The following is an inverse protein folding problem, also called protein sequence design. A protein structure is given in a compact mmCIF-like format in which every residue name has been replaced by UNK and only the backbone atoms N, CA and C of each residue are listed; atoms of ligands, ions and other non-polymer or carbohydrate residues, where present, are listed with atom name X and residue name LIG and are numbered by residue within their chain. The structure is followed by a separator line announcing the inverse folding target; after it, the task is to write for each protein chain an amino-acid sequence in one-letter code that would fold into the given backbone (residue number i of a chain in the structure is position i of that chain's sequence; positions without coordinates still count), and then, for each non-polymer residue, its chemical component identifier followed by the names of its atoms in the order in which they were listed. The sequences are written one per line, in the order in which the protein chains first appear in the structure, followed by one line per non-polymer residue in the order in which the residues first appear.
data_IF_822810804133
#
_entry.id   IF_822810804133
#
_cell.length_a   1.000
_cell.length_b   1.000
_cell.length_c   1.000
_cell.angle_alpha   90.00
_cell.angle_beta   90.00
_cell.angle_gamma   90.00
#
_symmetry.space_group_name_H-M   'P 1'
#
loop_
_entity.id
_entity.type
_entity.pdbx_description
1 polymer ?
#
# COMPACT_ATOMS: atom_id res chain seq x y z
N UNK A 1 10.96 -68.87 -26.59
CA UNK A 1 11.00 -68.51 -27.78
C UNK A 1 9.62 -67.59 -28.22
N UNK A 2 10.02 -66.06 -28.48
CA UNK A 2 11.32 -65.17 -28.64
C UNK A 2 10.62 -64.90 -29.88
N UNK A 3 9.89 -63.75 -30.28
CA UNK A 3 10.12 -62.65 -32.09
C UNK A 3 8.54 -61.43 -31.18
N UNK A 4 9.02 -60.66 -30.88
CA UNK A 4 8.73 -59.01 -31.64
C UNK A 4 8.52 -58.73 -32.45
N UNK A 5 7.33 -57.47 -32.32
CA UNK A 5 7.54 -56.55 -32.97
C UNK A 5 6.84 -55.17 -32.04
N UNK A 6 8.23 -54.43 -32.05
CA UNK A 6 8.06 -52.72 -31.84
C UNK A 6 6.75 -52.21 -31.66
N UNK A 7 7.06 -51.26 -30.15
CA UNK A 7 6.58 -50.26 -30.02
C UNK A 7 6.90 -49.06 -29.33
N UNK A 8 7.79 -48.10 -30.49
CA UNK A 8 8.79 -47.05 -30.10
C UNK A 8 7.58 -46.04 -30.24
N UNK A 9 7.64 -45.17 -28.53
CA UNK A 9 6.62 -44.50 -28.12
C UNK A 9 7.35 -43.54 -27.42
N UNK A 10 8.42 -42.27 -27.78
CA UNK A 10 8.74 -41.48 -27.57
C UNK A 10 8.41 -40.28 -26.49
N UNK A 11 8.51 -40.51 -25.18
CA UNK A 11 8.06 -39.55 -23.97
C UNK A 11 8.05 -38.28 -24.79
N UNK A 12 6.62 -37.70 -24.53
CA UNK A 12 6.07 -35.89 -24.68
C UNK A 12 6.97 -34.78 -23.92
N UNK A 13 7.62 -34.45 -24.00
CA UNK A 13 8.23 -33.04 -22.43
C UNK A 13 6.22 -32.25 -22.74
N UNK A 14 6.28 -32.36 -21.35
CA UNK A 14 5.47 -31.22 -20.79
C UNK A 14 5.75 -29.46 -20.98
N UNK A 15 5.28 -29.34 -22.04
CA UNK A 15 5.23 -28.09 -22.25
C UNK A 15 4.89 -26.64 -21.27
N UNK A 16 5.78 -26.32 -20.24
CA UNK A 16 6.14 -24.95 -21.31
C UNK A 16 4.76 -23.78 -20.76
N UNK A 17 4.32 -24.03 -18.98
CA UNK A 17 3.37 -22.44 -19.02
C UNK A 17 4.16 -21.15 -19.08
N UNK A 18 5.31 -21.16 -19.43
CA UNK A 18 5.97 -19.30 -19.32
C UNK A 18 5.95 -19.29 -20.50
N UNK A 19 4.79 -19.17 -21.69
CA UNK A 19 4.51 -18.45 -22.19
C UNK A 19 3.65 -17.27 -22.67
N UNK A 20 2.19 -17.65 -21.51
CA UNK A 20 1.07 -16.76 -22.09
C UNK A 20 1.46 -15.05 -20.68
N UNK A 21 2.31 -14.84 -20.39
CA UNK A 21 3.12 -14.11 -19.79
C UNK A 21 3.34 -12.62 -20.32
N UNK A 22 4.00 -12.92 -21.42
CA UNK A 22 4.63 -12.24 -22.36
C UNK A 22 3.45 -11.79 -23.15
N UNK A 23 3.56 -10.43 -23.20
CA UNK A 23 2.73 -9.68 -24.24
C UNK A 23 1.17 -9.48 -24.00
N UNK A 24 1.19 -9.25 -22.91
CA UNK A 24 -0.18 -7.60 -22.69
C UNK A 24 0.15 -6.25 -22.66
N UNK A 25 -0.01 -5.65 -23.40
CA UNK A 25 -0.05 -3.98 -23.74
C UNK A 25 -0.28 -3.65 -22.39
N UNK A 26 0.10 -2.06 -22.07
CA UNK A 26 -0.05 -1.91 -20.83
C UNK A 26 -1.68 -1.20 -21.06
N UNK A 27 -2.28 -1.34 -21.68
CA UNK A 27 -3.76 -0.67 -22.53
C UNK A 27 -5.09 -1.57 -21.87
N UNK A 28 -4.58 -2.57 -21.87
CA UNK A 28 -5.79 -3.70 -21.36
C UNK A 28 -5.74 -4.49 -19.58
N UNK A 29 -5.01 -3.85 -19.16
CA UNK A 29 -5.13 -4.25 -17.34
C UNK A 29 -6.15 -3.25 -16.60
N UNK A 30 -7.00 -2.51 -18.16
CA UNK A 30 -7.87 -1.56 -16.91
C UNK A 30 -8.90 -2.11 -17.15
N UNK A 31 -9.65 -2.81 -16.37
CA UNK A 31 -11.04 -3.31 -15.59
C UNK A 31 -10.76 -3.80 -14.16
N UNK A 32 -9.66 -4.44 -13.62
CA UNK A 32 -10.07 -5.53 -12.47
C UNK A 32 -9.73 -4.01 -11.20
N UNK A 33 -10.44 -4.52 -10.23
CA UNK A 33 -11.03 -3.70 -9.19
C UNK A 33 -9.61 -3.91 -8.22
N UNK A 34 -8.33 -4.20 -8.69
CA UNK A 34 -7.15 -4.27 -8.17
C UNK A 34 -6.11 -4.07 -9.05
N UNK A 35 -6.46 -2.88 -10.08
CA UNK A 35 -5.23 -2.62 -11.13
C UNK A 35 -4.48 -1.89 -10.59
N UNK A 36 -4.58 -1.10 -9.54
CA UNK A 36 -3.89 -0.14 -8.85
C UNK A 36 -2.72 -0.79 -7.55
N UNK A 37 -2.91 -1.99 -7.33
CA UNK A 37 -2.39 -2.75 -6.51
C UNK A 37 -1.77 -3.48 -7.17
N UNK A 38 -2.16 -3.97 -8.50
CA UNK A 38 -0.94 -4.78 -9.53
C UNK A 38 0.17 -3.87 -10.09
N UNK A 39 -0.23 -3.01 -10.72
CA UNK A 39 0.66 -1.89 -10.79
C UNK A 39 1.67 -1.30 -10.03
N UNK A 40 1.26 -0.97 -8.80
CA UNK A 40 1.82 -0.69 -7.72
C UNK A 40 3.26 -1.35 -7.19
N UNK A 41 2.97 -2.94 -7.04
CA UNK A 41 3.81 -4.32 -7.02
C UNK A 41 4.71 -3.91 -7.83
N UNK A 42 4.06 -4.16 -9.50
CA UNK A 42 4.97 -4.36 -10.36
C UNK A 42 6.15 -3.05 -10.60
N UNK A 43 5.92 -1.87 -10.44
CA UNK A 43 6.46 -0.79 -10.45
C UNK A 43 7.61 -1.08 -8.87
N UNK A 44 7.20 -1.40 -7.76
CA UNK A 44 8.31 -1.81 -6.75
C UNK A 44 9.22 -3.04 -7.13
N UNK A 45 8.49 -4.10 -7.76
CA UNK A 45 9.24 -5.18 -7.89
C UNK A 45 10.92 -4.95 -8.93
N UNK A 46 10.43 -3.32 -9.45
CA UNK A 46 11.84 -2.65 -10.51
C UNK A 46 12.68 -2.11 -9.52
N UNK A 47 12.44 -1.67 -8.24
CA UNK A 47 13.02 -1.00 -7.48
C UNK A 47 14.12 -2.03 -6.60
N UNK A 48 15.43 -1.09 -6.28
CA UNK A 48 15.84 -1.48 -5.22
C UNK A 48 15.19 -1.60 -3.67
N UNK A 49 15.35 -2.49 -2.66
CA UNK A 49 14.90 -2.17 -1.68
C UNK A 49 14.60 -1.43 -0.73
N UNK A 50 15.63 -0.15 -0.54
CA UNK A 50 15.79 0.82 -0.44
C UNK A 50 14.35 1.62 -0.87
N UNK A 51 14.93 1.72 -2.35
CA UNK A 51 13.86 2.46 -2.86
C UNK A 51 12.36 1.86 -3.00
N UNK A 52 12.22 1.01 -3.06
CA UNK A 52 10.54 0.64 -3.02
C UNK A 52 10.15 0.66 -1.34
N UNK A 53 11.22 0.71 -0.52
CA UNK A 53 10.49 0.72 1.03
C UNK A 53 10.38 2.37 1.33
N UNK A 54 10.69 3.31 0.86
CA UNK A 54 10.96 4.22 0.60
C UNK A 54 9.80 5.02 -0.42
N UNK A 55 9.38 4.59 -1.15
CA UNK A 55 8.27 4.94 -1.64
C UNK A 55 7.47 4.54 -1.75
N UNK A 56 7.04 3.25 -1.04
CA UNK A 56 5.81 2.92 -0.61
C UNK A 56 5.02 3.48 0.92
N UNK A 57 5.94 3.79 1.20
CA UNK A 57 5.82 4.77 2.71
C UNK A 57 5.63 6.08 2.39
N UNK A 58 6.18 6.93 1.94
CA UNK A 58 5.93 7.93 0.87
C UNK A 58 4.38 8.42 0.06
N UNK A 59 3.95 6.81 -0.37
CA UNK A 59 2.99 7.15 -0.60
C UNK A 59 1.73 6.95 0.37
N UNK A 60 1.91 5.96 0.91
CA UNK A 60 1.01 5.84 2.27
C UNK A 60 0.80 7.34 3.41
N UNK A 61 2.52 8.04 3.21
CA UNK A 61 1.93 9.41 3.58
C UNK A 61 1.43 10.22 3.21
N UNK A 62 1.16 10.96 1.72
CA UNK A 62 0.79 10.98 0.82
C UNK A 62 -1.30 10.72 1.22
N UNK A 63 -1.25 9.80 1.14
CA UNK A 63 -2.61 8.94 1.09
C UNK A 63 -3.44 9.63 1.68
N UNK A 64 -2.55 8.87 3.23
CA UNK A 64 -2.90 9.99 4.88
C UNK A 64 -3.25 11.23 4.61
N UNK A 65 -2.73 12.14 4.35
CA UNK A 65 -3.25 13.25 3.48
C UNK A 65 -4.16 13.31 3.18
N UNK A 66 -4.27 12.74 1.72
CA UNK A 66 -5.22 12.82 1.26
C UNK A 66 -6.73 12.79 1.75
N UNK A 67 -6.37 11.64 2.94
CA UNK A 67 -7.74 11.29 3.22
C UNK A 67 -7.95 11.92 4.40
N UNK A 68 -7.07 13.19 5.33
CA UNK A 68 -7.52 13.65 5.84
C UNK A 68 -7.81 15.10 5.38
N UNK A 69 -7.33 15.98 4.57
CA UNK A 69 -7.77 16.47 3.58
C UNK A 69 -9.43 16.52 3.30
N UNK A 70 -9.69 14.99 2.67
CA UNK A 70 -11.40 15.01 2.40
C UNK A 70 -11.99 15.08 3.63
N UNK A 71 -11.37 14.82 4.85
CA UNK A 71 -12.38 14.95 6.12
C UNK A 71 -12.07 16.24 6.45
N UNK A 72 -11.33 17.33 6.11
CA UNK A 72 -11.73 18.21 6.54
C UNK A 72 -12.43 19.53 6.12
N UNK A 73 -13.00 20.86 6.73
CA UNK A 73 -13.45 21.44 5.77
C UNK A 73 -12.28 22.19 4.46
N UNK A 74 -12.65 22.28 3.50
CA UNK A 74 -11.22 23.04 2.27
C UNK A 74 -11.48 24.32 2.91
N UNK A 75 -9.89 24.67 2.72
CA UNK A 75 -9.43 25.93 2.48
C UNK A 75 -9.77 26.46 1.45
N UNK A 76 -9.91 27.35 1.30
CA UNK A 76 -10.01 28.25 0.24
C UNK A 76 -8.60 29.03 -0.60
N UNK A 77 -7.39 28.55 0.34
CA UNK A 77 -5.92 28.78 0.10
C UNK A 77 -5.71 27.80 -0.61
N UNK A 78 -4.70 27.81 -1.21
CA UNK A 78 -3.87 26.72 -2.19
C UNK A 78 -2.70 26.22 -1.68
N UNK A 79 -2.44 26.94 -0.41
CA UNK A 79 -1.40 26.25 1.07
C UNK A 79 -2.56 26.31 1.98
N UNK A 80 -2.58 24.75 2.67
CA UNK A 80 -3.08 24.40 3.63
C UNK A 80 -2.30 24.07 5.29
N UNK A 81 -2.35 25.31 5.87
CA UNK A 81 -1.27 25.15 7.01
C UNK A 81 -1.71 24.62 8.06
N UNK A 82 -2.54 23.56 7.89
CA UNK A 82 -2.09 21.70 8.45
C UNK A 82 -1.27 21.20 7.89
N UNK A 83 -0.79 21.12 6.70
CA UNK A 83 -0.06 20.12 5.69
C UNK A 83 1.40 20.14 5.31
N UNK A 84 0.48 21.85 4.68
CA UNK A 84 1.60 21.96 3.55
C UNK A 84 3.04 22.53 4.00
N UNK A 85 3.30 23.11 4.91
CA UNK A 85 4.61 24.19 5.75
C UNK A 85 5.55 22.56 6.55
N UNK A 86 6.45 22.94 6.85
CA UNK A 86 7.67 21.72 7.44
C UNK A 86 6.99 22.38 8.89
N UNK A 87 6.91 23.29 9.49
CA UNK A 87 6.31 23.80 11.07
C UNK A 87 4.31 23.47 10.94
N UNK A 88 3.89 22.52 9.84
CA UNK A 88 2.40 22.55 10.03
C UNK A 88 2.34 21.40 11.36
N UNK A 89 1.27 21.48 11.80
CA UNK A 89 0.72 19.91 12.83
C UNK A 89 0.66 18.90 12.24
N UNK A 90 0.44 18.59 11.01
CA UNK A 90 0.23 17.58 10.35
C UNK A 90 1.68 17.61 9.27
N UNK A 91 2.66 18.14 9.20
CA UNK A 91 3.34 17.92 8.30
C UNK A 91 4.49 16.45 8.54
N UNK A 92 4.39 16.04 9.25
CA UNK A 92 4.82 14.50 9.90
C UNK A 92 3.76 13.55 9.48
N UNK A 93 5.13 12.02 8.86
CA UNK A 93 4.11 11.27 9.27
C UNK A 93 3.32 10.56 10.16
N UNK A 94 4.36 10.75 11.01
CA UNK A 94 3.64 10.72 12.50
C UNK A 94 2.26 10.69 13.12
N UNK A 95 2.44 12.53 13.09
CA UNK A 95 1.10 13.35 13.19
C UNK A 95 0.00 12.82 12.27
N UNK A 96 0.46 12.50 11.02
CA UNK A 96 -1.04 12.14 10.08
C UNK A 96 -1.34 10.87 10.47
N UNK A 97 -0.51 9.27 11.05
CA UNK A 97 -1.10 8.49 11.54
C UNK A 97 -2.16 8.86 13.05
N UNK A 98 -1.49 9.38 14.00
CA UNK A 98 -2.30 9.64 14.75
C UNK A 98 -3.35 10.41 15.06
N UNK A 99 -3.43 11.60 13.93
CA UNK A 99 -4.77 12.25 13.71
C UNK A 99 -5.85 11.84 13.10
N UNK A 100 -5.29 10.25 12.26
CA UNK A 100 -6.19 9.77 11.38
C UNK A 100 -7.31 8.69 12.57
N UNK A 101 -6.05 8.08 13.36
CA UNK A 101 -6.91 7.29 14.39
C UNK A 101 -7.43 7.68 15.39
N UNK A 102 -7.16 9.21 16.10
CA UNK A 102 -7.81 9.93 17.13
C UNK A 102 -8.97 10.64 16.43
N UNK A 103 -9.54 10.97 15.21
CA UNK A 103 -10.56 10.89 14.69
C UNK A 103 -11.80 10.02 14.23
N UNK A 104 -11.06 8.77 14.59
CA UNK A 104 -11.97 7.63 14.20
C UNK A 104 -12.00 6.76 13.03
N UNK A 105 -10.76 7.78 12.11
CA UNK A 105 -11.39 7.66 10.22
C UNK A 105 -10.61 5.60 10.17
N UNK A 106 -9.18 5.14 10.99
CA UNK A 106 -9.01 4.11 10.99
C UNK A 106 -9.11 3.51 12.70
N UNK A 107 -8.83 2.46 12.81
CA UNK A 107 -8.45 1.43 13.94
C UNK A 107 -7.49 1.73 14.74
N UNK A 108 -7.33 1.59 15.54
CA UNK A 108 -6.34 1.65 16.48
C UNK A 108 -4.90 0.62 16.26
N UNK A 109 -5.47 -0.78 15.78
CA UNK A 109 -5.12 -1.62 15.54
C UNK A 109 -4.03 -1.35 13.69
N UNK A 110 -5.12 -0.19 12.74
CA UNK A 110 -4.10 -0.11 11.59
C UNK A 110 -2.95 1.01 11.90
N UNK A 111 -3.73 1.72 12.61
CA UNK A 111 -2.53 2.70 12.94
C UNK A 111 -0.86 2.11 13.78
N UNK A 112 -0.93 1.47 14.56
CA UNK A 112 -0.06 0.54 15.05
C UNK A 112 0.48 0.23 13.77
N UNK A 113 -0.13 -0.63 13.16
CA UNK A 113 0.67 -1.28 11.94
C UNK A 113 1.10 -0.32 11.05
N UNK A 114 0.77 0.99 10.68
CA UNK A 114 1.16 2.02 9.64
C UNK A 114 2.85 2.61 10.75
N UNK A 115 2.75 2.67 11.97
CA UNK A 115 3.80 3.46 12.70
C UNK A 115 4.80 2.13 12.86
N UNK A 116 4.55 0.61 12.24
CA UNK A 116 5.65 -0.30 12.08
C UNK A 116 6.18 -0.12 10.77
N UNK A 117 5.27 0.22 9.49
CA UNK A 117 6.05 0.61 8.49
C UNK A 117 6.57 1.91 8.50
N UNK A 118 6.06 2.95 9.41
CA UNK A 118 7.09 3.88 9.57
C UNK A 118 8.57 3.88 10.28
N UNK A 119 8.85 2.70 11.08
CA UNK A 119 9.82 2.08 11.85
C UNK A 119 10.95 1.55 10.45
N UNK A 120 10.40 0.88 9.62
CA UNK A 120 10.90 -0.31 8.67
C UNK A 120 11.64 1.36 7.81
N UNK A 121 10.73 2.29 7.29
CA UNK A 121 11.30 3.06 6.32
C UNK A 121 12.42 3.78 7.55
N UNK A 122 12.04 4.30 8.29
CA UNK A 122 13.38 5.05 9.20
C UNK A 122 14.70 3.99 9.11
N UNK A 123 14.53 3.06 9.01
CA UNK A 123 16.01 1.82 9.25
C UNK A 123 16.47 2.05 7.76
N UNK A 124 15.41 1.68 6.68
CA UNK A 124 15.97 1.77 5.23
C UNK A 124 16.56 3.26 5.07
N UNK A 125 16.33 4.16 5.72
CA UNK A 125 16.49 5.96 5.39
C UNK A 125 17.96 6.17 5.91
N UNK A 126 17.88 5.97 7.41
CA UNK A 126 19.27 6.23 7.89
C UNK A 126 20.66 5.11 8.19
N UNK A 127 19.92 4.17 8.07
CA UNK A 127 21.20 3.16 7.42
C UNK A 127 21.16 3.33 5.84
N UNK A 128 22.75 3.73 5.74
CA UNK A 128 22.74 3.75 4.42
C UNK A 128 23.77 2.43 3.69
N UNK A 129 24.71 1.26 4.27
CA UNK A 129 25.09 1.01 3.81
C UNK A 129 24.69 -0.65 4.37
N UNK A 130 23.91 -0.87 5.15
CA UNK A 130 23.72 -2.16 5.78
C UNK A 130 22.10 -3.04 5.68
N UNK A 131 21.13 -1.83 5.48
CA UNK A 131 19.50 -2.37 5.83
C UNK A 131 19.38 -2.87 4.76
N UNK A 132 18.50 -3.90 5.00
CA UNK A 132 18.20 -5.40 3.90
C UNK A 132 17.00 -5.64 4.65
N UNK A 133 16.04 -6.17 3.96
CA UNK A 133 14.84 -6.90 4.38
C UNK A 133 15.31 -8.56 5.09
N UNK A 134 16.77 -9.10 5.35
CA UNK A 134 17.40 -9.85 5.93
C UNK A 134 17.67 -9.40 7.02
N UNK A 135 17.93 -8.15 7.59
CA UNK A 135 18.16 -7.52 9.08
C UNK A 135 17.08 -8.03 9.77
N UNK A 136 17.68 -8.82 10.83
CA UNK A 136 16.78 -9.50 12.59
C UNK A 136 15.61 -8.41 12.55
N UNK A 137 16.04 -7.05 12.66
CA UNK A 137 14.86 -6.19 13.06
C UNK A 137 13.92 -5.58 12.19
N UNK A 138 14.30 -5.54 10.75
CA UNK A 138 13.20 -5.30 9.74
C UNK A 138 12.23 -6.85 9.46
N UNK A 139 12.87 -8.29 9.69
CA UNK A 139 12.60 -8.74 9.18
C UNK A 139 11.27 -9.16 10.80
N UNK A 140 12.11 -9.23 11.87
CA UNK A 140 11.24 -9.00 12.71
C UNK A 140 9.59 -7.81 12.95
N UNK A 141 9.66 -7.03 12.68
CA UNK A 141 8.76 -6.16 12.07
C UNK A 141 7.72 -6.47 10.80
N UNK A 142 8.52 -7.05 9.99
CA UNK A 142 7.74 -7.39 8.83
C UNK A 142 6.62 -8.66 9.29
N UNK A 143 7.00 -9.47 10.62
CA UNK A 143 6.12 -10.68 10.95
C UNK A 143 5.38 -9.92 11.85
N UNK A 144 5.55 -9.47 12.53
CA UNK A 144 4.75 -8.60 13.08
C UNK A 144 3.68 -8.01 12.55
N UNK A 145 3.58 -7.18 11.58
CA UNK A 145 2.52 -6.75 10.62
C UNK A 145 1.83 -8.49 9.82
N UNK A 146 2.57 -9.14 9.38
CA UNK A 146 1.92 -10.44 9.12
C UNK A 146 0.79 -11.04 10.00
N UNK A 147 1.35 -11.22 11.38
CA UNK A 147 0.32 -11.65 12.11
C UNK A 147 -0.53 -10.93 12.62
N UNK A 148 -0.63 -9.03 12.35
CA UNK A 148 -1.48 -8.63 12.83
C UNK A 148 -2.33 -8.72 11.53
N UNK A 149 -2.19 -8.97 10.47
CA UNK A 149 -3.40 -9.19 9.33
C UNK A 149 -4.10 -10.50 9.43
N UNK A 150 -4.98 -10.50 10.24
CA UNK A 150 -5.78 -11.80 9.84
C UNK A 150 -6.33 -12.08 9.03
N UNK A 151 -5.95 -13.56 8.31
CA UNK A 151 -6.21 -13.80 7.25
C UNK A 151 -7.27 -14.45 6.91
N UNK A 152 -8.79 -13.30 6.47
CA UNK A 152 -10.04 -13.18 6.50
C UNK A 152 -10.44 -12.77 5.14
N UNK A 153 -9.03 -12.35 4.48
CA UNK A 153 -9.60 -11.87 3.12
C UNK A 153 -8.45 -12.44 1.76
N UNK A 154 -8.72 -13.88 1.18
CA UNK A 154 -8.23 -14.00 -0.28
C UNK A 154 -8.59 -12.75 -0.78
N UNK A 155 -7.53 -11.31 -1.25
CA UNK A 155 -7.54 -10.40 -1.96
C UNK A 155 -8.01 -11.50 -2.99
N UNK A 156 -8.87 -11.02 -3.93
CA UNK A 156 -9.45 -12.06 -4.68
C UNK A 156 -8.48 -12.52 -6.00
N UNK A 157 -8.05 -13.77 -6.25
CA UNK A 157 -6.81 -13.54 -7.24
C UNK A 157 -5.56 -13.65 -6.95
N UNK A 158 -4.93 -13.43 -5.55
CA UNK A 158 -3.49 -13.20 -5.60
C UNK A 158 -3.15 -14.78 -3.94
N UNK A 159 -2.71 -15.87 -4.61
CA UNK A 159 -2.41 -16.89 -3.80
C UNK A 159 -1.19 -16.58 -3.09
N UNK A 160 -0.82 -16.57 -1.62
CA UNK A 160 -0.08 -16.52 -0.19
C UNK A 160 1.47 -17.40 -1.51
N UNK A 161 1.31 -18.08 -1.94
CA UNK A 161 2.02 -19.17 -2.63
C UNK A 161 2.56 -17.94 -3.97
N UNK A 162 1.96 -17.19 -4.27
CA UNK A 162 2.51 -16.43 -5.83
C UNK A 162 3.19 -15.20 -5.17
N UNK A 163 3.19 -15.14 -4.07
CA UNK A 163 3.90 -13.57 -3.04
C UNK A 163 5.04 -14.70 -2.34
N UNK A 164 5.80 -14.92 -3.84
CA UNK A 164 7.45 -16.25 -3.31
C UNK A 164 8.79 -14.74 -3.07
N UNK A 165 8.53 -13.80 -2.52
CA UNK A 165 9.83 -12.94 -2.89
C UNK A 165 10.03 -12.72 -0.97
N UNK A 166 10.32 -13.63 -0.14
CA UNK A 166 10.57 -13.62 0.75
C UNK A 166 10.29 -12.03 1.80
N UNK A 167 10.93 -12.44 2.54
CA UNK A 167 10.12 -10.66 3.30
C UNK A 167 9.69 -9.08 2.75
N UNK A 168 10.91 -9.16 1.49
CA UNK A 168 9.94 -7.98 0.72
C UNK A 168 8.93 -8.34 -0.04
N UNK A 169 8.32 -9.19 -0.64
CA UNK A 169 7.27 -9.40 -1.18
C UNK A 169 6.35 -9.40 -0.56
N UNK A 170 6.03 -9.91 0.97
CA UNK A 170 5.15 -9.84 2.18
C UNK A 170 5.13 -8.36 2.40
N UNK A 171 6.22 -7.32 2.76
CA UNK A 171 6.16 -6.33 3.00
C UNK A 171 5.51 -5.86 1.80
N UNK A 172 5.57 -5.58 0.34
CA UNK A 172 5.34 -5.03 -0.61
C UNK A 172 3.92 -5.79 -0.71
N UNK A 173 3.47 -6.82 -0.43
CA UNK A 173 1.67 -7.12 -0.35
C UNK A 173 1.38 -6.21 0.20
N UNK A 174 1.77 -6.70 2.01
CA UNK A 174 0.99 -5.70 3.04
C UNK A 174 0.50 -4.39 3.20
N UNK A 175 1.87 -3.59 2.49
CA UNK A 175 1.73 -2.14 2.49
C UNK A 175 0.83 -2.02 1.00
N UNK A 176 0.70 -2.63 -0.17
CA UNK A 176 -0.53 -2.53 -1.06
C UNK A 176 -1.52 -3.00 -0.38
N UNK A 177 -2.34 -3.55 0.45
CA UNK A 177 -3.47 -3.69 0.51
C UNK A 177 -3.30 -2.56 1.75
N UNK A 178 -2.81 -1.85 2.38
CA UNK A 178 -2.43 -0.68 3.16
C UNK A 178 -3.91 0.38 2.76
N UNK A 179 -2.87 0.70 1.44
CA UNK A 179 -2.94 1.79 -0.04
C UNK A 179 -4.44 1.49 -0.52
N UNK A 180 -4.55 0.01 -0.90
CA UNK A 180 -5.92 0.20 -1.11
C UNK A 180 -6.91 0.46 -0.29
N UNK A 181 -7.17 0.13 0.98
CA UNK A 181 -7.97 0.43 2.31
C UNK A 181 -8.12 2.04 2.45
N UNK A 182 -7.35 2.50 2.27
CA UNK A 182 -7.24 3.52 1.84
C UNK A 182 -7.66 4.78 0.84
N UNK A 183 -7.44 3.97 -0.22
CA UNK A 183 -8.55 4.51 -1.23
C UNK A 183 -9.67 4.15 -0.89
N UNK A 184 -9.91 3.83 -0.70
CA UNK A 184 -11.43 2.84 -0.41
C UNK A 184 -12.17 3.54 0.37
N UNK A 185 -11.71 4.10 1.64
CA UNK A 185 -11.80 5.22 2.25
C UNK A 185 -12.33 6.72 1.33
N UNK A 186 -11.53 6.50 0.88
CA UNK A 186 -10.75 8.02 0.00
C UNK A 186 -12.73 8.14 -0.95
N UNK A 187 -12.70 7.34 -1.67
CA UNK A 187 -13.70 6.71 -2.51
C UNK A 187 -14.77 6.85 -1.99
N UNK A 188 -15.61 6.54 -0.90
CA UNK A 188 -16.87 6.22 -0.33
C UNK A 188 -17.42 7.62 0.26
N UNK A 189 -16.47 9.04 -0.18
CA UNK A 189 -17.05 10.08 1.25
C UNK A 189 -17.60 11.16 0.21
N UNK A 190 -18.06 11.82 0.28
CA UNK A 190 -18.69 13.33 0.10
C UNK A 190 -17.89 14.60 0.91
N UNK A 191 -17.41 15.45 0.26
CA UNK A 191 -16.72 16.84 0.91
C UNK A 191 -17.31 17.77 2.41
N UNK A 192 -16.73 17.52 3.24
CA UNK A 192 -17.35 18.27 4.27
C UNK A 192 -17.55 19.61 4.61
N UNK A 193 -18.64 20.02 4.34
CA UNK A 193 -18.94 21.30 4.81
C UNK A 193 -18.41 21.98 6.10
N UNK A 194 -18.27 23.65 6.45
CA UNK A 194 -18.38 24.11 7.56
C UNK A 194 -19.38 24.52 8.19
N UNK A 195 -19.84 24.23 9.49
CA UNK A 195 -20.95 24.47 10.09
C UNK A 195 -21.42 25.58 9.78
N UNK A 196 -22.99 25.69 9.94
CA UNK A 196 -23.70 26.79 9.93
C UNK A 196 -23.06 27.85 11.02
N UNK A 197 -23.27 29.17 10.88
CA UNK A 197 -23.37 30.34 11.77
C UNK A 197 -23.48 30.29 13.06
N UNK A 198 -22.87 30.58 13.83
CA UNK A 198 -23.23 30.73 15.30
C UNK A 198 -24.71 31.71 15.43
N UNK A 199 -25.25 31.76 16.24
CA UNK A 199 -26.53 32.68 16.89
C UNK A 199 -25.91 34.04 17.01
N UNK A 200 -25.10 34.21 17.26
CA UNK A 200 -24.46 35.63 17.60
C UNK A 200 -23.46 36.21 16.12
N UNK A 201 -23.49 35.76 15.07
CA UNK A 201 -23.48 36.28 13.83
C UNK A 201 -24.81 36.24 12.74
N UNK A 202 -24.46 37.98 11.87
CA UNK A 202 -25.52 37.99 10.75
C UNK A 202 -24.77 37.72 9.87
N UNK A 203 -25.50 37.25 8.65
CA UNK A 203 -25.12 37.15 7.66
C UNK A 203 -25.34 38.63 6.72
N UNK A 204 -24.22 38.62 6.25
CA UNK A 204 -23.62 40.38 5.51
C UNK A 204 -24.58 39.88 4.48
N UNK A 205 -25.84 40.34 4.40
CA UNK A 205 -26.44 40.67 2.76
C UNK A 205 -25.81 41.22 2.27
N UNK A 206 -25.29 40.54 1.00
CA UNK A 206 -24.38 41.00 -0.29
C UNK A 206 -25.42 41.83 -0.86
#
# INVERSE_FOLDING_TARGET
MAEEEKHNQKSEPKTTTKSAIKEKTTKEVVKDQNWQLVYLLEQFKKESDRAAVILVASIIDETLQTLLKSYLVPVPSSEDSLFDNATSPLSTFSAKIDITYRIGLISGKFARDLHIVRKIRNSFAHDIYGCSFSNGSVKSRIKELENSFIISQNIDNIKREDIKDGERGMFLYLTSAMIWEFNSLIKDRKEIKESNLEWFYTEKKQ
#
